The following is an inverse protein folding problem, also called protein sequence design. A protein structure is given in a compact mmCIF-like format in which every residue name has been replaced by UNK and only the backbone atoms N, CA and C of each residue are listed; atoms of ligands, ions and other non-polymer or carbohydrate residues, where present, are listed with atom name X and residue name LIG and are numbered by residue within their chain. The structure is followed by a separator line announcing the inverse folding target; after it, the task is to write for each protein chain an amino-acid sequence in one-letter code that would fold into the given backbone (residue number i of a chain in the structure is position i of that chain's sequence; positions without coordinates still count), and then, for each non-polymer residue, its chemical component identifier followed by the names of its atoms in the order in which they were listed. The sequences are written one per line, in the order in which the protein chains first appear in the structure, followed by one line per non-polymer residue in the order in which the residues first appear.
data_IF_669818885712
#
_entry.id   IF_669818885712
#
_cell.length_a   1.000
_cell.length_b   1.000
_cell.length_c   1.000
_cell.angle_alpha   90.00
_cell.angle_beta   90.00
_cell.angle_gamma   90.00
#
_symmetry.space_group_name_H-M   'P 1'
#
loop_
_entity.id
_entity.type
_entity.pdbx_description
1 polymer ?
#
# COMPACT_ATOMS: atom_id res chain seq x y z
N UNK A 1 -72.85 4.13 -3.54
CA UNK A 1 -72.93 2.91 -3.19
C UNK A 1 -72.07 2.55 -3.98
N UNK A 2 -70.65 3.17 -3.56
CA UNK A 2 -69.33 2.82 -4.54
C UNK A 2 -68.46 1.87 -4.74
N UNK A 3 -68.64 0.92 -6.17
CA UNK A 3 -67.87 -0.03 -6.53
C UNK A 3 -66.40 0.52 -7.30
N UNK A 4 -65.40 1.00 -6.72
CA UNK A 4 -64.83 1.36 -7.25
C UNK A 4 -63.51 -0.44 -7.37
N UNK A 5 -63.88 -1.19 -8.94
CA UNK A 5 -63.15 -1.93 -8.98
C UNK A 5 -61.36 -1.70 -9.68
N UNK A 6 -60.76 -2.29 -8.82
CA UNK A 6 -59.42 -2.18 -9.19
C UNK A 6 -58.95 -3.33 -10.28
N UNK A 7 -57.83 -2.73 -11.39
CA UNK A 7 -57.94 -3.57 -12.05
C UNK A 7 -57.06 -4.96 -11.42
N UNK A 8 -56.86 -5.84 -10.81
CA UNK A 8 -56.34 -6.83 -10.38
C UNK A 8 -54.71 -6.65 -11.73
N UNK A 9 -53.76 -6.84 -11.48
CA UNK A 9 -52.31 -6.45 -12.06
C UNK A 9 -52.34 -8.14 -12.04
N UNK A 10 -52.91 -8.95 -12.37
CA UNK A 10 -52.19 -10.48 -12.85
C UNK A 10 -50.85 -10.61 -13.87
N UNK A 11 -49.82 -10.14 -13.02
CA UNK A 11 -48.13 -10.24 -13.61
C UNK A 11 -48.73 -11.64 -14.64
N UNK A 12 -48.37 -11.43 -15.91
CA UNK A 12 -48.51 -12.42 -16.79
C UNK A 12 -47.75 -14.03 -16.11
N UNK A 13 -47.82 -15.13 -15.79
CA UNK A 13 -47.19 -16.11 -16.19
C UNK A 13 -45.21 -15.79 -16.53
N UNK A 14 -44.59 -15.78 -16.15
CA UNK A 14 -43.38 -15.25 -16.97
C UNK A 14 -43.32 -16.79 -18.01
N UNK A 15 -43.37 -16.99 -19.74
CA UNK A 15 -42.94 -18.02 -20.24
C UNK A 15 -41.69 -18.91 -20.33
N UNK A 16 -41.71 -19.59 -20.35
CA UNK A 16 -40.61 -20.57 -20.31
C UNK A 16 -38.95 -19.90 -20.62
N UNK A 17 -38.89 -19.59 -21.92
CA UNK A 17 -38.11 -18.27 -22.24
C UNK A 17 -37.69 -17.17 -21.33
N UNK A 18 -38.82 -16.43 -20.78
CA UNK A 18 -38.23 -15.38 -19.77
C UNK A 18 -37.74 -15.90 -18.71
N UNK A 19 -38.31 -17.54 -18.07
CA UNK A 19 -37.66 -17.76 -16.74
C UNK A 19 -36.37 -18.63 -17.43
N UNK A 20 -35.77 -18.82 -18.61
CA UNK A 20 -34.47 -18.91 -18.30
C UNK A 20 -33.73 -17.65 -18.33
N UNK A 21 -34.10 -16.67 -18.87
CA UNK A 21 -33.26 -15.62 -19.04
C UNK A 21 -32.83 -14.98 -17.43
N UNK A 22 -34.04 -15.02 -16.56
CA UNK A 22 -33.86 -14.64 -15.61
C UNK A 22 -32.78 -15.56 -14.65
N UNK A 23 -32.61 -16.42 -14.83
CA UNK A 23 -31.80 -17.28 -14.30
C UNK A 23 -30.52 -17.47 -14.39
N UNK A 24 -30.53 -16.75 -15.82
CA UNK A 24 -29.29 -16.60 -16.97
C UNK A 24 -28.44 -15.16 -16.36
N UNK A 25 -29.46 -14.24 -16.66
CA UNK A 25 -29.21 -13.13 -15.91
C UNK A 25 -28.92 -13.02 -14.42
N UNK A 26 -29.16 -13.74 -13.37
CA UNK A 26 -29.04 -13.67 -12.14
C UNK A 26 -27.38 -14.50 -11.71
N UNK A 27 -27.31 -15.37 -13.10
CA UNK A 27 -25.45 -16.43 -12.66
C UNK A 27 -24.83 -15.10 -13.08
N UNK A 28 -25.30 -14.45 -14.28
CA UNK A 28 -24.22 -13.15 -14.32
C UNK A 28 -23.71 -12.11 -13.65
N UNK A 29 -25.19 -11.38 -12.93
CA UNK A 29 -24.93 -10.84 -11.87
C UNK A 29 -23.95 -10.93 -10.75
N UNK A 30 -24.12 -12.84 -10.18
CA UNK A 30 -24.28 -13.25 -9.51
C UNK A 30 -21.96 -12.93 -9.14
N UNK A 31 -21.40 -13.39 -11.12
CA UNK A 31 -20.39 -13.44 -11.38
C UNK A 31 -19.74 -12.55 -11.45
N UNK A 32 -20.27 -10.95 -11.92
CA UNK A 32 -19.85 -9.63 -11.63
C UNK A 32 -19.67 -9.37 -10.43
N UNK A 33 -20.51 -9.65 -9.54
CA UNK A 33 -20.89 -8.64 -8.31
C UNK A 33 -19.05 -9.61 -7.33
N UNK A 34 -19.23 -10.99 -7.92
CA UNK A 34 -18.22 -11.64 -7.05
C UNK A 34 -16.78 -11.38 -7.64
N UNK A 35 -16.75 -10.93 -9.11
CA UNK A 35 -14.97 -10.66 -9.48
C UNK A 35 -14.92 -9.08 -8.50
N UNK A 36 -16.40 -8.04 -8.60
CA UNK A 36 -16.14 -6.59 -8.14
C UNK A 36 -15.28 -6.75 -6.68
N UNK A 37 -16.11 -7.58 -6.08
CA UNK A 37 -15.85 -7.70 -4.32
C UNK A 37 -14.48 -8.38 -4.38
N UNK A 38 -13.94 -9.43 -5.43
CA UNK A 38 -12.66 -10.01 -5.15
C UNK A 38 -11.88 -8.88 -5.32
N UNK A 39 -11.84 -7.86 -6.26
CA UNK A 39 -11.63 -6.72 -6.94
C UNK A 39 -10.92 -5.88 -5.44
N UNK A 40 -12.16 -5.68 -5.08
CA UNK A 40 -12.08 -4.02 -4.05
C UNK A 40 -11.00 -4.59 -2.91
N UNK A 41 -11.54 -6.42 -2.17
CA UNK A 41 -10.79 -6.61 -1.35
C UNK A 41 -9.46 -6.89 -1.51
N UNK A 42 -8.99 -7.44 -2.55
CA UNK A 42 -7.84 -6.85 -3.15
C UNK A 42 -6.83 -5.52 -2.67
N UNK A 43 -7.73 -4.39 -3.56
CA UNK A 43 -6.84 -3.57 -3.34
C UNK A 43 -7.04 -2.90 -1.81
N UNK A 44 -8.04 -3.35 -0.87
CA UNK A 44 -8.06 -3.01 0.83
C UNK A 44 -7.05 -3.74 1.64
N UNK A 45 -6.55 -5.07 1.21
CA UNK A 45 -5.42 -5.85 1.63
C UNK A 45 -4.24 -5.27 1.08
N UNK A 46 -4.08 -4.54 -0.35
CA UNK A 46 -2.97 -4.04 -0.41
C UNK A 46 -2.79 -2.86 -0.20
N UNK A 47 -3.66 -1.61 0.57
CA UNK A 47 -3.64 -0.61 0.88
C UNK A 47 -3.19 -1.21 3.19
N UNK A 48 -4.08 -2.12 3.11
CA UNK A 48 -3.79 -1.88 4.75
C UNK A 48 -2.21 -3.01 4.85
N UNK A 49 -1.78 -3.62 3.69
CA UNK A 49 -0.42 -4.26 3.80
C UNK A 49 0.31 -3.16 3.92
N UNK A 50 0.83 -2.01 3.07
CA UNK A 50 1.41 -0.77 3.00
C UNK A 50 1.03 0.24 3.89
N UNK A 51 -0.17 0.47 4.30
CA UNK A 51 -0.42 1.21 6.07
C UNK A 51 0.39 0.16 6.93
N UNK A 52 0.15 -1.30 7.14
CA UNK A 52 0.82 -1.41 8.37
C UNK A 52 2.73 -1.70 7.99
N UNK A 53 2.85 -1.97 7.12
CA UNK A 53 4.31 -1.64 6.73
C UNK A 53 4.75 0.13 6.52
N UNK A 54 4.26 0.48 6.37
CA UNK A 54 4.41 2.32 6.49
C UNK A 54 4.36 2.51 7.91
N UNK A 55 3.11 2.10 9.01
CA UNK A 55 3.22 2.81 9.86
C UNK A 55 4.06 1.95 11.13
N UNK A 56 4.90 1.22 10.86
CA UNK A 56 6.28 0.55 11.72
C UNK A 56 7.24 1.73 12.21
N UNK A 57 7.04 2.78 11.22
CA UNK A 57 7.71 3.74 11.50
C UNK A 57 6.85 4.79 12.48
N UNK A 58 6.96 4.27 13.07
CA UNK A 58 7.06 5.60 14.85
C UNK A 58 7.44 6.80 14.51
N UNK A 59 6.70 8.23 14.58
CA UNK A 59 7.37 9.53 13.96
C UNK A 59 8.71 9.45 14.78
N UNK A 60 9.27 9.82 13.90
CA UNK A 60 10.49 9.98 14.32
C UNK A 60 10.90 11.11 15.07
N UNK A 61 11.34 10.54 16.55
CA UNK A 61 12.02 12.11 17.22
C UNK A 61 13.19 11.87 16.56
N UNK A 62 13.44 13.39 17.02
CA UNK A 62 14.65 14.41 16.56
C UNK A 62 15.60 13.39 17.17
N UNK A 63 16.35 12.78 16.14
CA UNK A 63 17.46 11.49 16.14
C UNK A 63 18.94 12.24 16.06
N UNK A 64 19.13 13.22 17.28
CA UNK A 64 20.77 13.75 17.27
C UNK A 64 22.06 12.25 16.83
N UNK A 65 22.79 12.21 15.55
CA UNK A 65 23.75 11.41 15.53
C UNK A 65 25.22 12.10 15.69
N UNK A 66 25.79 11.52 16.64
CA UNK A 66 27.00 12.06 16.92
C UNK A 66 28.13 11.93 15.81
N UNK A 67 28.14 12.88 15.17
CA UNK A 67 29.72 12.51 13.77
C UNK A 67 31.52 12.78 14.65
N UNK A 68 31.97 11.55 14.16
CA UNK A 68 32.60 11.50 14.58
C UNK A 68 34.20 13.43 14.02
N UNK A 69 34.52 13.48 14.77
CA UNK A 69 35.82 14.62 14.86
C UNK A 69 36.25 14.81 13.62
N UNK A 70 35.56 16.12 12.92
CA UNK A 70 36.66 16.50 11.22
C UNK A 70 35.52 15.40 10.20
N UNK A 71 34.55 14.52 10.75
CA UNK A 71 33.74 14.21 9.71
C UNK A 71 33.34 15.25 9.12
N UNK A 72 32.89 15.48 7.75
CA UNK A 72 31.97 16.01 6.94
C UNK A 72 31.25 15.23 6.11
N UNK A 73 29.75 15.52 6.50
CA UNK A 73 28.66 15.05 5.11
C UNK A 73 29.17 15.26 4.11
N UNK A 74 29.31 14.58 2.97
CA UNK A 74 29.87 14.87 1.66
C UNK A 74 28.60 14.32 0.44
N UNK A 75 27.83 13.84 0.84
CA UNK A 75 26.87 13.52 0.18
C UNK A 75 25.71 12.63 1.31
N UNK A 76 24.69 12.70 0.65
CA UNK A 76 23.36 12.18 1.08
C UNK A 76 22.55 11.58 0.24
N UNK A 77 21.58 10.38 0.00
CA UNK A 77 21.08 9.74 -0.85
C UNK A 77 19.90 9.20 -0.16
N UNK A 78 19.16 8.69 -1.26
CA UNK A 78 17.65 8.09 -0.36
C UNK A 78 17.95 6.58 -1.50
N UNK A 79 17.79 5.13 -0.45
CA UNK A 79 17.37 4.11 -1.52
C UNK A 79 16.04 3.49 -0.98
N UNK A 80 15.06 3.58 -1.53
CA UNK A 80 14.12 2.74 -0.81
C UNK A 80 13.81 3.38 0.47
N UNK A 81 13.55 2.69 1.50
CA UNK A 81 13.64 2.45 3.09
C UNK A 81 15.03 2.80 3.83
N UNK A 82 15.55 3.24 3.02
CA UNK A 82 17.24 3.52 2.92
C UNK A 82 17.81 4.53 3.17
N UNK A 83 18.37 5.48 3.85
CA UNK A 83 18.85 6.75 4.13
C UNK A 83 20.81 6.56 4.48
N UNK A 84 21.24 7.11 3.22
CA UNK A 84 22.29 6.36 2.51
C UNK A 84 23.10 8.20 2.87
N UNK A 85 24.38 8.07 3.80
CA UNK A 85 25.10 9.42 4.30
C UNK A 85 26.42 9.12 3.65
N UNK A 86 27.17 9.89 2.73
CA UNK A 86 28.65 10.00 2.65
C UNK A 86 28.97 10.89 4.21
N UNK A 87 29.95 10.17 4.46
CA UNK A 87 30.96 11.02 5.35
C UNK A 87 32.46 10.90 5.01
N UNK A 88 33.17 11.87 4.96
CA UNK A 88 34.15 12.25 4.81
C UNK A 88 34.46 12.51 6.23
N UNK A 89 35.80 11.49 6.66
CA UNK A 89 36.57 11.46 7.82
C UNK A 89 38.00 11.21 7.72
N UNK A 90 38.50 13.00 7.61
CA UNK A 90 40.41 13.15 7.42
C UNK A 90 40.78 12.47 6.25
N UNK A 91 39.81 12.55 5.09
CA UNK A 91 40.54 11.80 3.74
C UNK A 91 40.12 10.67 3.21
N UNK A 92 39.08 9.92 4.05
CA UNK A 92 39.01 8.39 4.17
C UNK A 92 37.03 8.29 4.43
N UNK A 93 36.58 8.05 3.31
CA UNK A 93 34.99 8.02 2.62
C UNK A 93 34.37 6.82 3.63
N UNK A 94 33.68 7.17 3.95
CA UNK A 94 32.84 6.34 5.11
C UNK A 94 30.83 6.45 4.22
N UNK A 95 30.63 5.02 4.27
CA UNK A 95 29.28 5.47 3.92
C UNK A 95 28.52 5.09 5.34
N UNK A 96 28.00 5.49 5.52
CA UNK A 96 26.54 5.17 6.85
C UNK A 96 25.54 5.19 6.42
N UNK A 97 24.51 3.27 6.67
CA UNK A 97 23.08 3.11 5.58
C UNK A 97 22.26 3.70 6.90
N UNK A 98 21.26 4.45 7.19
CA UNK A 98 19.89 4.58 8.61
C UNK A 98 18.74 3.78 7.52
N UNK A 99 18.04 3.48 8.13
CA UNK A 99 16.52 2.96 8.14
C UNK A 99 15.89 4.60 8.13
N UNK A 100 15.19 4.89 6.71
CA UNK A 100 14.56 5.69 7.14
C UNK A 100 13.55 5.99 7.74
N UNK A 101 13.12 5.21 7.91
CA UNK A 101 11.69 5.03 9.43
C UNK A 101 11.99 5.77 10.67
N UNK A 102 13.26 4.55 11.42
CA UNK A 102 13.33 4.99 12.63
C UNK A 102 14.86 5.96 13.06
N UNK A 103 15.32 5.92 11.77
CA UNK A 103 16.87 6.38 11.76
C UNK A 103 17.78 5.69 12.67
N UNK A 104 17.44 4.38 12.55
CA UNK A 104 18.68 3.25 13.14
C UNK A 104 19.86 3.35 12.19
N UNK A 105 20.70 3.22 12.53
CA UNK A 105 21.80 2.96 11.73
C UNK A 105 21.84 1.39 11.28
N UNK A 106 21.64 0.97 10.04
CA UNK A 106 21.72 -0.31 9.44
C UNK A 106 23.13 -1.02 9.25
N UNK A 107 24.04 0.17 8.91
CA UNK A 107 25.42 -0.67 8.44
C UNK A 107 26.20 0.83 7.96
N UNK A 108 27.21 0.46 7.88
CA UNK A 108 28.69 1.08 7.87
C UNK A 108 29.31 0.04 7.35
N UNK A 109 29.76 1.36 6.09
CA UNK A 109 31.07 0.99 4.82
C UNK A 109 32.25 1.96 4.70
N UNK A 110 33.69 1.71 5.31
CA UNK A 110 34.48 2.29 4.83
C UNK A 110 35.34 1.56 3.73
N UNK A 111 35.71 2.79 2.98
CA UNK A 111 36.53 2.52 1.90
C UNK A 111 37.99 2.73 2.76
N UNK A 112 39.33 2.37 2.21
CA UNK A 112 40.62 3.27 2.53
C UNK A 112 41.30 2.24 0.74
N UNK A 113 42.58 3.90 0.78
CA UNK A 113 42.85 3.82 -0.03
C UNK A 113 43.90 2.68 -0.17
N UNK A 114 44.40 2.29 -1.37
CA UNK A 114 45.55 0.99 -1.16
C UNK A 114 46.84 1.84 -0.88
N UNK A 115 48.04 1.37 -0.35
CA UNK A 115 48.75 2.42 0.03
C UNK A 115 49.67 2.76 -1.22
#
# INVERSE_FOLDING_TARGET
MTETIAPETVAPEPTPEQAALFARVRRLMLIAGLTTALAVAAVLVAIGYRLFRTEGSTVTAETTSMLPKGARIVSTGVAGDRLVVTLDIGGVTEIRTYDAHTLKATGKLKFVSEP
#
